data_IF_064277766766
#
_entry.id   IF_064277766766
#
_cell.length_a   1.000
_cell.length_b   1.000
_cell.length_c   1.000
_cell.angle_alpha   90.00
_cell.angle_beta   90.00
_cell.angle_gamma   90.00
#
_symmetry.space_group_name_H-M   'P 1'
#
loop_
_entity.id
_entity.type
_entity.pdbx_description
1 polymer ?
#
# COMPACT_ATOMS: atom_id res chain seq x y z
N UNK A 1 -0.46 -39.83 -49.51
CA UNK A 1 -1.07 -38.76 -48.42
C UNK A 1 0.33 -38.63 -47.32
N UNK A 2 1.25 -38.44 -47.97
CA UNK A 2 2.47 -37.94 -47.25
C UNK A 2 2.58 -36.40 -46.87
N UNK A 3 2.49 -36.11 -45.11
CA UNK A 3 3.38 -35.19 -44.96
C UNK A 3 4.26 -35.67 -43.74
N UNK A 4 5.79 -35.66 -43.75
CA UNK A 4 6.59 -36.07 -42.91
C UNK A 4 6.98 -34.34 -42.33
N UNK A 5 6.85 -34.18 -41.07
CA UNK A 5 8.18 -33.28 -40.79
C UNK A 5 8.46 -33.19 -39.16
N UNK A 6 9.74 -34.44 -38.61
CA UNK A 6 9.88 -33.64 -37.63
C UNK A 6 11.40 -32.52 -37.55
N UNK A 7 12.13 -32.18 -36.67
CA UNK A 7 11.99 -30.98 -35.82
C UNK A 7 12.88 -30.05 -36.21
N UNK A 8 12.30 -28.64 -35.33
CA UNK A 8 13.54 -27.33 -35.42
C UNK A 8 13.86 -27.66 -33.89
N UNK A 9 15.00 -27.41 -33.62
CA UNK A 9 15.52 -27.20 -32.34
C UNK A 9 15.84 -25.53 -31.93
N UNK A 10 15.66 -25.23 -31.08
CA UNK A 10 16.83 -24.44 -30.29
C UNK A 10 16.74 -22.95 -30.43
N UNK A 11 15.76 -22.12 -29.23
CA UNK A 11 15.80 -20.96 -28.88
C UNK A 11 15.67 -21.41 -27.36
N UNK A 12 17.04 -21.60 -26.57
CA UNK A 12 17.60 -20.49 -26.14
C UNK A 12 16.97 -20.23 -24.27
N UNK A 13 17.50 -20.80 -23.42
CA UNK A 13 17.51 -20.82 -22.28
C UNK A 13 17.95 -19.03 -22.34
N UNK A 14 17.26 -18.43 -21.23
CA UNK A 14 17.42 -16.65 -21.26
C UNK A 14 16.57 -16.86 -19.69
N UNK A 15 17.77 -16.32 -18.72
CA UNK A 15 17.30 -15.60 -17.90
C UNK A 15 16.42 -15.59 -16.79
N UNK A 16 16.56 -15.96 -15.49
CA UNK A 16 15.65 -16.11 -14.58
C UNK A 16 16.07 -15.34 -13.76
N UNK A 17 16.49 -14.36 -14.01
CA UNK A 17 16.80 -12.80 -13.49
C UNK A 17 15.77 -11.55 -13.24
N UNK A 18 15.10 -12.15 -12.52
CA UNK A 18 14.05 -10.98 -11.92
C UNK A 18 12.68 -11.84 -11.02
N UNK A 19 13.17 -12.16 -9.85
CA UNK A 19 11.86 -12.38 -8.96
C UNK A 19 12.16 -11.08 -7.71
N UNK A 20 13.17 -10.42 -7.92
CA UNK A 20 12.96 -9.24 -6.34
C UNK A 20 12.26 -8.34 -6.81
N UNK A 21 11.32 -8.07 -5.73
CA UNK A 21 10.02 -7.15 -5.15
C UNK A 21 8.94 -7.01 -5.46
N UNK A 22 8.17 -6.96 -6.46
CA UNK A 22 6.85 -7.18 -7.29
C UNK A 22 6.06 -8.39 -7.09
N UNK A 23 6.75 -9.45 -7.09
CA UNK A 23 6.27 -10.96 -7.23
C UNK A 23 5.78 -11.87 -5.88
N UNK A 24 5.86 -10.80 -5.15
CA UNK A 24 5.57 -11.57 -3.41
C UNK A 24 4.94 -10.53 -2.66
N UNK A 25 4.27 -9.41 -3.10
CA UNK A 25 2.85 -9.36 -2.91
C UNK A 25 1.80 -9.34 -2.65
N UNK A 26 0.81 -10.06 -1.97
CA UNK A 26 -0.37 -10.20 -2.27
C UNK A 26 -1.41 -9.23 -2.73
N UNK A 27 -1.76 -8.96 -3.28
CA UNK A 27 -2.69 -8.55 -4.23
C UNK A 27 -3.59 -7.84 -3.69
N UNK A 28 -4.75 -8.72 -3.17
CA UNK A 28 -6.11 -8.75 -2.03
C UNK A 28 -6.01 -7.91 -0.87
N UNK A 29 -4.38 -7.46 -0.20
CA UNK A 29 -4.54 -6.65 0.68
C UNK A 29 -4.55 -5.20 0.50
N UNK A 30 -4.50 -4.80 -1.16
CA UNK A 30 -4.32 -3.26 -1.20
C UNK A 30 -5.68 -3.21 -2.32
N UNK A 31 -6.65 -4.24 -2.16
CA UNK A 31 -7.86 -4.03 -2.62
C UNK A 31 -8.81 -2.97 -1.12
N UNK A 32 -9.70 -2.32 -1.39
CA UNK A 32 -10.86 -1.91 -0.78
C UNK A 32 -11.55 -2.84 -0.83
N UNK A 33 -11.98 -3.41 0.72
CA UNK A 33 -13.29 -4.20 0.73
C UNK A 33 -14.59 -4.09 0.39
N UNK A 34 -15.77 -4.85 -0.83
CA UNK A 34 -16.67 -4.24 -1.19
C UNK A 34 -17.54 -3.84 0.45
N UNK A 35 -18.48 -2.80 -0.33
CA UNK A 35 -19.49 -2.79 0.50
C UNK A 35 -20.87 -3.33 0.39
N UNK A 36 -21.13 -4.09 1.30
CA UNK A 36 -22.24 -5.19 1.17
C UNK A 36 -24.04 -3.90 0.84
N UNK A 37 -24.63 -4.60 0.35
CA UNK A 37 -26.12 -3.93 -0.17
C UNK A 37 -26.95 -3.63 1.20
N UNK A 38 -26.36 -4.97 2.62
CA UNK A 38 -27.51 -4.68 3.38
C UNK A 38 -26.86 -3.84 4.56
N UNK A 39 -25.98 -2.38 5.02
CA UNK A 39 -25.50 -2.09 5.29
C UNK A 39 -26.89 -0.86 5.85
N UNK A 40 -26.56 -0.54 7.63
CA UNK A 40 -27.52 0.41 7.86
C UNK A 40 -26.65 1.46 7.80
N UNK A 41 -26.97 2.56 7.09
CA UNK A 41 -26.66 3.77 6.89
C UNK A 41 -26.23 4.66 8.52
N UNK A 42 -24.88 5.19 8.73
CA UNK A 42 -24.05 5.88 9.35
C UNK A 42 -23.76 7.07 9.22
N UNK A 43 -24.44 8.01 8.83
CA UNK A 43 -24.25 9.52 8.17
C UNK A 43 -23.36 10.23 9.32
N UNK A 44 -23.62 9.68 10.90
CA UNK A 44 -22.92 10.63 11.57
C UNK A 44 -21.34 10.38 11.60
N UNK A 45 -21.17 8.96 11.11
CA UNK A 45 -19.70 8.54 11.17
C UNK A 45 -18.94 8.62 10.04
N UNK A 46 -19.37 8.51 9.15
CA UNK A 46 -19.13 9.48 7.80
C UNK A 46 -18.88 10.76 7.85
N UNK A 47 -19.75 11.16 8.44
CA UNK A 47 -19.60 12.82 8.40
C UNK A 47 -18.46 12.96 9.40
N UNK A 48 -18.01 12.09 10.44
CA UNK A 48 -16.62 12.59 11.20
C UNK A 48 -15.38 12.07 10.65
N UNK A 49 -15.71 11.12 9.12
CA UNK A 49 -14.13 10.93 9.10
C UNK A 49 -14.04 12.05 7.92
N UNK A 50 -14.98 12.57 7.69
CA UNK A 50 -14.83 14.02 6.10
C UNK A 50 -14.08 15.08 7.30
N UNK A 51 -14.31 15.17 8.75
CA UNK A 51 -13.84 16.33 9.32
C UNK A 51 -12.29 15.23 9.42
N UNK A 52 -12.03 14.34 9.68
CA UNK A 52 -10.80 13.95 9.86
C UNK A 52 -10.01 13.97 8.98
N UNK A 53 -10.22 13.55 7.89
CA UNK A 53 -9.48 13.94 6.43
C UNK A 53 -8.60 15.45 6.24
N UNK A 54 -9.01 16.52 7.05
CA UNK A 54 -8.45 17.76 6.86
C UNK A 54 -7.83 17.80 7.94
N UNK A 55 -7.28 16.44 8.89
CA UNK A 55 -5.99 16.43 9.42
C UNK A 55 -5.00 15.59 8.74
N UNK A 56 -3.68 15.30 9.03
CA UNK A 56 -2.40 14.94 8.15
C UNK A 56 -2.32 13.68 8.80
N UNK A 57 -3.17 13.33 9.73
CA UNK A 57 -3.33 12.02 10.63
C UNK A 57 -4.53 11.87 10.95
N UNK A 58 -5.29 10.73 11.27
CA UNK A 58 -6.60 10.13 11.83
C UNK A 58 -6.24 8.81 12.21
N UNK A 59 -6.69 8.99 13.53
CA UNK A 59 -7.01 7.31 14.05
C UNK A 59 -8.18 6.91 14.29
N UNK A 60 -9.12 5.92 13.78
CA UNK A 60 -10.10 4.91 13.88
C UNK A 60 -9.69 3.74 15.19
N UNK A 61 -10.02 4.00 16.00
CA UNK A 61 -10.66 2.89 17.08
C UNK A 61 -11.88 2.51 17.54
N UNK A 62 -11.76 1.50 17.23
CA UNK A 62 -12.66 0.03 17.69
C UNK A 62 -12.56 -1.55 17.97
N UNK A 63 -13.73 -1.46 19.27
CA UNK A 63 -13.10 -3.17 18.89
C UNK A 63 -13.55 -3.92 17.50
N UNK A 64 -13.02 -5.38 17.80
CA UNK A 64 -12.91 -6.10 16.65
C UNK A 64 -14.92 -6.41 16.61
N UNK A 65 -15.16 -6.27 15.33
CA UNK A 65 -16.68 -6.94 14.73
C UNK A 65 -17.42 -5.32 15.07
N UNK A 66 -16.95 -4.43 15.54
CA UNK A 66 -17.39 -3.10 15.28
C UNK A 66 -18.06 -2.45 13.95
N UNK A 67 -17.36 -2.87 12.59
CA UNK A 67 -17.39 -2.14 11.28
C UNK A 67 -16.35 -1.21 10.78
N UNK A 68 -15.53 -1.04 11.39
CA UNK A 68 -14.01 0.22 11.49
C UNK A 68 -14.00 -0.05 9.66
N UNK A 69 -13.42 -1.06 9.34
CA UNK A 69 -13.46 -1.60 7.42
C UNK A 69 -14.94 -1.26 6.93
N UNK A 70 -15.97 -1.41 6.98
CA UNK A 70 -17.18 -1.30 6.82
C UNK A 70 -17.73 -0.11 6.32
N UNK A 71 -17.34 1.00 7.56
CA UNK A 71 -17.33 2.77 7.66
C UNK A 71 -16.45 3.29 6.54
N UNK A 72 -15.10 2.60 6.85
CA UNK A 72 -14.42 2.81 6.01
C UNK A 72 -14.24 2.88 4.09
N UNK A 73 -14.99 1.41 3.61
CA UNK A 73 -15.79 1.08 2.64
C UNK A 73 -16.54 1.83 1.93
N UNK A 74 -17.41 1.62 3.03
CA UNK A 74 -18.87 3.01 2.65
C UNK A 74 -18.28 4.54 1.89
N UNK A 75 -17.82 5.19 2.80
CA UNK A 75 -17.54 6.25 2.96
C UNK A 75 -16.67 6.61 1.74
N UNK A 76 -15.83 5.34 1.45
CA UNK A 76 -15.08 5.44 0.12
C UNK A 76 -15.71 5.62 -0.78
N UNK A 77 -16.36 5.06 -0.80
CA UNK A 77 -17.59 4.74 -2.29
C UNK A 77 -18.28 6.18 -3.00
N UNK A 78 -18.16 6.93 -2.00
CA UNK A 78 -18.99 8.43 -2.16
C UNK A 78 -17.29 9.11 -1.92
N UNK A 79 -16.52 9.20 -1.72
CA UNK A 79 -15.41 9.92 -1.71
C UNK A 79 -14.64 10.76 -2.92
N UNK A 80 -14.84 11.96 -2.74
CA UNK A 80 -14.01 12.62 -3.63
C UNK A 80 -12.63 12.67 -4.34
N UNK A 81 -11.86 12.06 -3.44
CA UNK A 81 -10.46 11.91 -3.83
C UNK A 81 -9.77 10.47 -4.21
N UNK A 82 -9.03 10.35 -4.37
CA UNK A 82 -7.89 8.52 -4.30
C UNK A 82 -7.60 8.57 -3.13
N UNK A 83 -8.13 7.33 -2.35
CA UNK A 83 -7.58 6.40 -1.68
C UNK A 83 -6.75 5.48 -2.08
N UNK A 84 -5.59 4.89 -1.46
CA UNK A 84 -4.58 3.68 -1.11
C UNK A 84 -5.15 3.00 0.18
N UNK A 85 -5.52 1.99 0.11
CA UNK A 85 -5.57 1.14 1.12
C UNK A 85 -4.75 -0.36 0.99
N UNK A 86 -4.16 -0.39 2.71
CA UNK A 86 -3.16 -1.60 2.41
C UNK A 86 -4.28 -2.16 3.88
N UNK A 87 -4.69 -3.45 3.82
CA UNK A 87 -4.88 -4.34 5.01
C UNK A 87 -3.81 -4.98 5.80
N UNK A 88 -3.43 -4.80 6.56
CA UNK A 88 -2.31 -5.38 7.60
C UNK A 88 -2.67 -6.41 8.04
N UNK A 89 -1.29 -7.50 8.19
CA UNK A 89 -2.05 -8.80 8.96
C UNK A 89 -0.59 -8.52 9.77
N UNK A 90 -0.20 -9.97 10.98
CA UNK A 90 0.82 -10.00 11.84
C UNK A 90 2.44 -10.47 11.11
N UNK A 91 1.90 -10.97 9.92
CA UNK A 91 3.58 -11.42 9.19
C UNK A 91 3.44 -10.33 8.02
N UNK A 92 3.13 -8.90 8.78
CA UNK A 92 3.61 -7.67 7.98
C UNK A 92 4.22 -6.73 9.11
N UNK A 93 4.18 -7.15 10.19
CA UNK A 93 5.48 -6.63 11.23
C UNK A 93 6.67 -6.75 11.31
N UNK A 94 7.36 -6.22 9.45
CA UNK A 94 8.40 -6.43 9.54
C UNK A 94 8.99 -5.22 8.25
N UNK A 95 9.64 -4.30 8.39
CA UNK A 95 9.52 -3.07 7.47
C UNK A 95 10.18 -3.42 6.18
N UNK A 96 10.65 -4.58 5.68
CA UNK A 96 11.11 -4.94 4.21
C UNK A 96 9.35 -5.46 3.54
N UNK A 97 8.56 -5.91 4.73
CA UNK A 97 7.32 -5.94 4.09
C UNK A 97 5.85 -5.18 4.39
N UNK A 98 6.39 -4.48 5.14
CA UNK A 98 5.33 -3.19 5.69
C UNK A 98 5.62 -2.02 4.44
N UNK A 99 6.63 -1.54 4.53
CA UNK A 99 6.46 -0.49 3.46
C UNK A 99 6.07 -0.71 1.61
N UNK A 100 6.87 -1.65 1.25
CA UNK A 100 6.78 -2.14 0.23
C UNK A 100 4.87 -1.90 -0.16
N UNK A 101 4.35 -2.64 0.66
CA UNK A 101 2.75 -2.23 0.25
C UNK A 101 2.45 -1.44 0.11
N UNK A 102 2.74 -0.23 1.45
CA UNK A 102 2.61 0.72 1.52
C UNK A 102 2.72 2.03 -0.05
N UNK A 103 3.60 1.67 0.00
CA UNK A 103 4.37 2.21 -1.77
C UNK A 103 3.58 1.92 -2.80
N UNK A 104 3.58 0.34 -3.04
CA UNK A 104 2.96 0.24 -4.30
C UNK A 104 1.33 0.39 -4.23
N UNK A 105 0.62 0.42 -2.91
CA UNK A 105 -1.16 0.85 -2.64
C UNK A 105 -1.22 2.38 -3.33
N UNK A 106 -0.19 2.75 -3.24
CA UNK A 106 -0.22 4.52 -3.45
C UNK A 106 0.32 4.20 -4.95
N UNK A 107 1.36 3.73 -5.14
CA UNK A 107 1.89 3.54 -7.20
C UNK A 107 0.85 3.38 -7.68
N UNK A 108 -0.60 2.51 -7.49
CA UNK A 108 -1.63 1.38 -8.21
C UNK A 108 -2.64 2.75 -8.38
N UNK A 109 -2.44 3.89 -7.54
CA UNK A 109 -4.01 5.05 -7.25
C UNK A 109 -3.32 6.06 -8.11
N UNK A 110 -1.83 6.73 -7.76
CA UNK A 110 -1.26 7.70 -8.64
C UNK A 110 0.19 6.56 -9.26
N UNK A 111 0.12 6.76 -10.55
CA UNK A 111 1.82 6.10 -11.01
C UNK A 111 2.79 7.22 -10.58
N UNK A 112 4.04 6.84 -10.49
CA UNK A 112 4.70 7.78 -9.95
C UNK A 112 4.53 8.10 -7.98
N UNK A 113 3.69 7.71 -7.31
CA UNK A 113 4.07 8.32 -6.41
C UNK A 113 4.64 7.23 -5.43
N UNK A 114 4.74 5.90 -6.13
CA UNK A 114 5.48 5.50 -4.58
C UNK A 114 6.75 4.62 -5.44
N UNK A 115 6.98 4.92 -7.17
CA UNK A 115 8.16 4.72 -7.71
C UNK A 115 9.50 4.71 -7.53
N UNK A 116 9.61 5.90 -6.67
CA UNK A 116 10.91 6.51 -6.41
C UNK A 116 11.22 5.48 -5.18
N UNK A 117 10.48 5.49 -4.23
CA UNK A 117 10.34 4.43 -3.09
C UNK A 117 10.71 2.81 -3.51
N UNK A 118 10.22 2.27 -4.25
CA UNK A 118 9.84 0.75 -4.95
C UNK A 118 11.16 0.37 -5.70
N UNK A 119 11.84 1.84 -5.95
CA UNK A 119 13.28 1.56 -6.90
C UNK A 119 14.33 1.04 -5.92
N UNK A 120 14.10 2.08 -4.70
CA UNK A 120 15.23 1.98 -3.76
C UNK A 120 15.34 0.85 -3.07
N UNK A 121 14.06 -0.09 -2.70
CA UNK A 121 13.97 -1.51 -2.01
C UNK A 121 14.47 -2.49 -3.34
N UNK A 122 14.44 -2.28 -4.33
CA UNK A 122 14.54 -3.26 -5.65
C UNK A 122 16.29 -3.36 -6.19
N UNK A 123 16.63 -1.92 -6.33
CA UNK A 123 17.97 -2.16 -6.78
C UNK A 123 18.77 -1.81 -5.76
N UNK A 124 18.65 -2.47 -4.50
CA UNK A 124 19.60 -2.79 -3.20
C UNK A 124 19.99 -4.00 -3.31
N UNK A 125 20.94 -4.52 -2.67
CA UNK A 125 21.03 -5.93 -2.12
C UNK A 125 20.48 -5.86 -1.09
N UNK A 126 19.57 -6.63 -0.48
CA UNK A 126 19.31 -7.20 0.51
C UNK A 126 19.86 -6.35 2.13
N UNK A 127 21.61 -7.05 1.76
CA UNK A 127 22.25 -6.74 3.05
C UNK A 127 22.47 -5.20 2.80
N UNK A 128 22.34 -4.37 2.15
CA UNK A 128 22.81 -3.34 2.11
C UNK A 128 21.57 -1.98 1.55
N UNK A 129 20.06 -2.55 2.28
CA UNK A 129 19.36 -1.36 1.94
C UNK A 129 20.19 -0.66 3.38
N UNK A 130 19.93 1.42 2.48
CA UNK A 130 19.38 2.07 3.00
C UNK A 130 18.47 1.89 4.10
N UNK A 131 19.10 2.72 5.39
CA UNK A 131 17.81 3.07 6.61
C UNK A 131 16.35 3.49 5.73
N UNK A 132 15.26 2.98 6.33
CA UNK A 132 13.86 3.05 6.10
C UNK A 132 13.77 4.79 6.01
N UNK A 133 13.73 5.80 6.71
CA UNK A 133 14.48 7.12 7.02
C UNK A 133 14.95 8.26 6.03
N UNK A 134 15.93 7.37 4.82
CA UNK A 134 16.27 7.74 3.85
C UNK A 134 15.31 7.47 2.89
N UNK A 135 15.25 6.29 2.77
CA UNK A 135 14.17 5.66 1.64
C UNK A 135 12.45 6.65 1.66
N UNK A 136 12.29 7.03 2.88
CA UNK A 136 10.91 7.31 3.19
C UNK A 136 11.10 9.23 2.60
N UNK A 137 12.11 10.00 3.00
CA UNK A 137 12.89 11.31 2.67
C UNK A 137 12.60 11.45 1.11
N UNK A 138 13.21 10.50 0.59
CA UNK A 138 13.17 10.29 -0.90
C UNK A 138 11.91 10.34 -1.65
N UNK A 139 10.99 9.69 -0.71
CA UNK A 139 9.41 9.21 -1.13
C UNK A 139 8.40 10.49 -0.51
N UNK A 140 8.95 11.11 -0.34
CA UNK A 140 7.83 11.78 1.00
C UNK A 140 8.28 13.21 -0.45
N UNK A 141 9.49 13.81 -1.05
CA UNK A 141 9.96 14.77 -1.37
C UNK A 141 9.29 14.37 -2.77
N UNK A 142 8.78 13.42 -3.47
CA UNK A 142 8.32 12.69 -4.25
C UNK A 142 6.60 13.01 -4.21
N UNK A 143 6.38 12.95 -3.34
CA UNK A 143 4.35 13.21 -2.53
C UNK A 143 4.41 14.76 -3.03
N UNK A 144 5.17 15.49 -2.26
CA UNK A 144 5.06 16.65 -2.10
C UNK A 144 5.23 17.75 -3.49
N UNK A 145 5.72 16.95 -4.86
CA UNK A 145 5.56 17.10 -5.90
C UNK A 145 3.90 16.80 -6.48
N UNK A 146 3.47 15.80 -5.66
CA UNK A 146 2.13 15.65 -6.83
C UNK A 146 1.05 16.62 -6.87
N UNK A 147 0.42 16.86 -7.86
CA UNK A 147 -0.58 18.24 -8.19
C UNK A 147 -2.06 17.63 -7.12
N UNK A 148 -2.26 16.15 -6.66
CA UNK A 148 -3.52 16.37 -6.06
C UNK A 148 -3.35 15.18 -4.86
N UNK A 149 -3.62 15.83 -4.01
CA UNK A 149 -4.20 15.05 -2.29
C UNK A 149 -4.37 13.76 -2.64
N UNK A 150 -3.81 13.35 -1.39
CA UNK A 150 -4.34 11.34 -1.68
C UNK A 150 -4.33 10.94 -0.13
N UNK A 151 -5.47 9.76 -0.24
CA UNK A 151 -5.72 9.12 1.10
C UNK A 151 -4.93 8.17 1.40
N UNK A 152 -4.19 7.59 2.39
CA UNK A 152 -3.78 6.29 2.56
C UNK A 152 -4.33 5.82 3.74
N UNK A 153 -5.06 4.33 3.27
CA UNK A 153 -6.02 4.08 4.86
C UNK A 153 -4.73 2.57 5.22
N UNK A 154 -4.36 2.04 6.07
CA UNK A 154 -3.57 1.30 6.88
C UNK A 154 -4.81 0.37 7.73
N UNK A 155 -5.60 -0.57 7.18
CA UNK A 155 -6.75 -1.26 7.96
C UNK A 155 -5.61 -2.53 9.25
N UNK A 156 -6.68 -2.76 10.44
CA UNK A 156 -5.67 -3.78 10.96
C UNK A 156 -4.27 -3.20 11.71
N UNK A 157 -4.21 -1.87 11.67
CA UNK A 157 -2.88 -1.41 11.90
C UNK A 157 -2.51 -1.90 13.54
N UNK A 158 -3.62 -2.00 14.30
CA UNK A 158 -2.66 -2.80 15.67
C UNK A 158 -2.46 -4.26 15.46
N UNK A 159 -2.18 -4.88 14.47
CA UNK A 159 -1.64 -5.85 14.64
C UNK A 159 0.14 -6.03 14.35
N UNK A 160 0.73 -4.57 14.19
CA UNK A 160 1.62 -4.31 14.05
C UNK A 160 2.30 -3.75 15.24
N UNK A 161 3.32 -4.31 15.59
CA UNK A 161 4.04 -4.14 16.89
C UNK A 161 5.45 -3.85 17.03
N UNK A 162 5.92 -3.76 16.10
CA UNK A 162 7.44 -3.54 16.08
C UNK A 162 7.76 -2.17 16.03
N UNK A 163 7.96 -1.56 17.16
CA UNK A 163 8.82 -0.30 17.55
C UNK A 163 9.54 0.57 16.05
N UNK A 164 10.13 -0.28 14.85
CA UNK A 164 10.98 0.28 14.15
C UNK A 164 9.86 0.97 12.82
N UNK A 165 8.66 -0.13 13.11
CA UNK A 165 7.86 0.60 11.88
C UNK A 165 7.03 1.48 12.59
N UNK A 166 6.41 1.87 13.76
CA UNK A 166 6.19 3.29 14.43
C UNK A 166 6.54 4.04 14.30
N UNK A 167 8.22 3.72 14.81
CA UNK A 167 9.04 5.14 14.43
C UNK A 167 9.41 6.12 13.14
N UNK A 168 9.36 4.96 12.10
CA UNK A 168 8.84 5.17 10.38
C UNK A 168 7.51 5.71 10.53
N UNK A 169 6.47 5.45 10.37
CA UNK A 169 5.26 5.98 10.28
C UNK A 169 5.14 7.04 11.28
N UNK A 170 5.40 7.56 11.85
CA UNK A 170 5.63 8.56 12.96
C UNK A 170 6.72 9.55 11.98
N UNK A 171 7.65 9.29 11.51
CA UNK A 171 8.71 10.04 10.52
C UNK A 171 7.78 10.58 9.77
N UNK A 172 6.98 9.57 9.26
CA UNK A 172 6.11 9.95 7.88
C UNK A 172 5.32 11.31 8.07
N UNK A 173 4.08 10.95 9.60
CA UNK A 173 3.31 11.61 9.90
C UNK A 173 3.79 13.03 10.27
N UNK A 174 5.38 13.46 10.70
CA UNK A 174 5.86 14.61 11.19
C UNK A 174 6.53 15.27 10.31
N UNK A 175 6.22 14.68 8.60
CA UNK A 175 6.77 15.29 7.69
C UNK A 175 5.72 15.19 6.23
N UNK A 176 5.02 14.63 6.42
CA UNK A 176 3.88 14.89 5.43
C UNK A 176 3.65 16.29 4.76
N UNK A 177 3.74 16.65 3.32
CA UNK A 177 3.60 17.30 2.34
C UNK A 177 2.15 18.14 3.08
#
# INVERSE_FOLDING_TARGET
MQNNLAPRDALASGDTKGLTGERLLLVTKLAIPPVRSDLVARPRLTNQLQLGIRRPFTLIAAPAGFGKTTVLSAWLEYAPFSAAWVSLERGDDDLIRFWPYVFTALERVHPGSGASALALLQGSDPQQLPPIETILTVWINGLAALPHEMVLILDDYHLITAQPIHQSVTYLVDHLP
#
